data_IF_597322116130
#
_entry.id   IF_597322116130
#
_cell.length_a   1.000
_cell.length_b   1.000
_cell.length_c   1.000
_cell.angle_alpha   90.00
_cell.angle_beta   90.00
_cell.angle_gamma   90.00
#
_symmetry.space_group_name_H-M   'P 1'
#
loop_
_entity.id
_entity.type
_entity.pdbx_description
1 polymer ?
#
# COMPACT_ATOMS: atom_id res chain seq x y z
N UNK A 1 26.16 33.24 -24.75
CA UNK A 1 24.71 32.75 -23.92
C UNK A 1 24.47 31.76 -25.09
N UNK A 2 24.53 32.04 -26.61
CA UNK A 2 23.58 30.92 -27.17
C UNK A 2 24.16 29.74 -27.24
N UNK A 3 25.39 29.72 -27.27
CA UNK A 3 26.16 28.16 -26.75
C UNK A 3 25.85 27.13 -25.93
N UNK A 4 25.45 27.69 -24.30
CA UNK A 4 25.57 27.08 -23.28
C UNK A 4 23.78 26.62 -23.56
N UNK A 5 22.75 26.87 -24.28
CA UNK A 5 20.96 26.86 -24.11
C UNK A 5 21.15 25.98 -25.24
N UNK A 6 22.13 25.96 -26.34
CA UNK A 6 22.15 24.82 -27.21
C UNK A 6 22.58 23.40 -26.55
N UNK A 7 24.16 23.78 -25.81
CA UNK A 7 24.37 22.62 -25.21
C UNK A 7 23.42 22.01 -23.65
N UNK A 8 22.99 22.62 -23.36
CA UNK A 8 21.57 22.38 -22.17
C UNK A 8 20.65 21.70 -23.43
N UNK A 9 19.71 22.15 -24.57
CA UNK A 9 18.73 21.12 -25.45
C UNK A 9 19.46 19.59 -26.03
N UNK A 10 20.57 19.46 -26.25
CA UNK A 10 21.46 18.87 -26.66
C UNK A 10 21.23 17.45 -25.42
N UNK A 11 21.54 18.17 -24.05
CA UNK A 11 21.44 17.29 -23.24
C UNK A 11 19.94 16.41 -22.91
N UNK A 12 19.38 17.31 -22.70
CA UNK A 12 17.88 17.01 -22.35
C UNK A 12 17.43 16.29 -23.96
N UNK A 13 18.27 16.32 -25.09
CA UNK A 13 17.63 15.45 -26.49
C UNK A 13 18.25 14.21 -25.83
N UNK A 14 19.43 13.49 -25.70
CA UNK A 14 20.14 12.83 -25.03
C UNK A 14 19.63 11.90 -23.75
N UNK A 15 18.73 12.41 -22.53
CA UNK A 15 18.27 11.67 -22.14
C UNK A 15 17.46 11.59 -22.44
N UNK A 16 16.15 12.17 -22.91
CA UNK A 16 15.10 11.68 -23.73
C UNK A 16 15.15 10.83 -24.90
N UNK A 17 16.11 10.59 -25.53
CA UNK A 17 16.51 9.31 -26.19
C UNK A 17 17.13 7.89 -25.68
N UNK A 18 17.82 8.29 -24.65
CA UNK A 18 18.33 7.67 -23.62
C UNK A 18 16.97 6.06 -22.73
N UNK A 19 15.79 7.16 -22.42
CA UNK A 19 14.73 7.05 -21.91
C UNK A 19 13.90 6.31 -22.71
N UNK A 20 13.99 6.65 -24.00
CA UNK A 20 12.98 5.59 -25.12
C UNK A 20 13.70 4.67 -25.67
N UNK A 21 14.80 4.26 -25.35
CA UNK A 21 15.40 3.18 -26.00
C UNK A 21 16.28 2.35 -24.96
N UNK A 22 15.23 2.82 -23.72
CA UNK A 22 15.37 1.70 -22.63
C UNK A 22 14.83 0.33 -22.73
N UNK A 23 15.61 -0.75 -22.37
CA UNK A 23 15.03 -1.92 -22.65
C UNK A 23 13.93 -2.02 -22.11
N UNK A 24 13.16 -1.45 -20.75
CA UNK A 24 11.94 -1.76 -20.77
C UNK A 24 10.73 -1.68 -21.28
N UNK A 25 10.87 -1.23 -22.29
CA UNK A 25 10.16 -0.54 -23.87
C UNK A 25 10.64 -1.74 -25.03
N UNK A 26 11.49 -2.54 -24.55
CA UNK A 26 11.53 -3.40 -25.75
C UNK A 26 11.62 -4.92 -25.85
N UNK A 27 10.65 -4.78 -25.14
CA UNK A 27 9.70 -6.08 -24.87
C UNK A 27 8.74 -6.34 -25.66
N UNK A 28 8.97 -7.62 -26.62
CA UNK A 28 7.98 -8.21 -27.49
C UNK A 28 6.45 -8.51 -26.90
N UNK A 29 5.43 -7.42 -27.09
CA UNK A 29 4.18 -8.29 -26.39
C UNK A 29 3.94 -8.69 -27.08
N UNK A 30 4.63 -10.47 -26.77
CA UNK A 30 3.59 -11.55 -27.48
C UNK A 30 2.52 -11.87 -27.02
N UNK A 31 1.54 -12.02 -28.13
CA UNK A 31 0.14 -11.61 -28.32
C UNK A 31 0.06 -10.32 -27.97
N UNK A 32 -1.39 -9.56 -28.34
CA UNK A 32 -2.23 -8.65 -28.33
C UNK A 32 -2.94 -8.31 -26.84
N UNK A 33 -1.56 -8.42 -25.43
CA UNK A 33 -1.88 -8.76 -24.08
C UNK A 33 -2.86 -6.74 -24.08
N UNK A 34 -4.28 -6.62 -24.44
CA UNK A 34 -5.06 -5.95 -24.62
C UNK A 34 -5.01 -5.90 -22.89
N UNK A 35 -4.94 -5.00 -21.88
CA UNK A 35 -4.93 -5.01 -20.81
C UNK A 35 -6.07 -5.04 -20.25
N UNK A 36 -7.47 -5.21 -21.14
CA UNK A 36 -8.89 -5.13 -20.85
C UNK A 36 -8.87 -3.28 -20.43
N UNK A 37 -10.32 -2.49 -20.23
CA UNK A 37 -10.71 -1.87 -19.44
C UNK A 37 -10.17 -1.62 -18.10
N UNK A 38 -9.25 -0.87 -17.29
CA UNK A 38 -8.83 -0.47 -16.61
C UNK A 38 -9.67 -0.50 -15.05
N UNK A 39 -9.30 -0.43 -13.85
CA UNK A 39 -10.43 -0.24 -12.64
C UNK A 39 -10.46 0.76 -12.37
N UNK A 40 -11.79 1.48 -12.38
CA UNK A 40 -12.18 2.63 -12.07
C UNK A 40 -11.28 3.70 -10.67
N UNK A 41 -11.01 4.55 -10.97
CA UNK A 41 -10.27 5.01 -9.54
C UNK A 41 -11.05 4.64 -7.91
N UNK A 42 -12.44 4.44 -7.78
CA UNK A 42 -12.94 4.00 -7.04
C UNK A 42 -12.32 2.38 -6.44
N UNK A 43 -12.76 1.60 -7.81
CA UNK A 43 -12.61 0.37 -7.47
C UNK A 43 -11.24 0.32 -6.98
N UNK A 44 -10.07 1.28 -7.81
CA UNK A 44 -8.58 0.36 -7.42
C UNK A 44 -8.63 0.99 -5.68
N UNK A 45 -8.87 2.18 -5.47
CA UNK A 45 -8.62 2.45 -4.13
C UNK A 45 -9.01 1.35 -2.89
N UNK A 46 -10.96 0.83 -3.35
CA UNK A 46 -11.12 -0.16 -2.53
C UNK A 46 -10.21 -1.30 -2.70
N UNK A 47 -9.77 -2.08 -4.31
CA UNK A 47 -9.19 -3.34 -4.09
C UNK A 47 -7.53 -3.02 -3.52
N UNK A 48 -6.97 -2.15 -3.84
CA UNK A 48 -5.77 -2.43 -3.50
C UNK A 48 -5.23 -1.08 -2.27
N UNK A 49 -6.17 -0.69 -1.43
CA UNK A 49 -5.80 0.08 -0.37
C UNK A 49 -6.96 -0.35 1.13
N UNK A 50 -8.04 -0.13 0.52
CA UNK A 50 -9.17 -0.80 1.42
C UNK A 50 -9.37 -2.20 1.48
N UNK A 51 -9.13 -2.98 0.71
CA UNK A 51 -9.23 -4.35 0.89
C UNK A 51 -7.72 -5.25 1.71
N UNK A 52 -6.82 -4.71 1.75
CA UNK A 52 -5.37 -5.12 2.84
C UNK A 52 -5.83 -4.32 3.88
N UNK A 53 -6.27 -3.17 4.53
CA UNK A 53 -6.56 -2.26 5.49
C UNK A 53 -7.72 -2.97 6.44
N UNK A 54 -8.77 -3.70 5.44
CA UNK A 54 -10.15 -4.13 6.08
C UNK A 54 -9.56 -5.57 6.75
N UNK A 55 -8.71 -6.75 5.62
CA UNK A 55 -8.29 -7.63 6.52
C UNK A 55 -7.02 -7.51 7.61
N UNK A 56 -6.40 -6.15 7.18
CA UNK A 56 -5.60 -6.14 8.93
C UNK A 56 -6.57 -5.74 9.99
N UNK A 57 -7.57 -5.01 9.92
CA UNK A 57 -8.38 -4.60 10.83
C UNK A 57 -9.35 -5.93 11.11
N UNK A 58 -9.35 -6.81 10.66
CA UNK A 58 -10.42 -8.31 10.80
C UNK A 58 -9.48 -8.86 11.58
N UNK A 59 -8.00 -8.84 11.44
CA UNK A 59 -7.24 -9.89 12.60
C UNK A 59 -7.19 -9.15 13.36
N UNK A 60 -7.07 -7.94 13.44
CA UNK A 60 -6.44 -7.21 14.53
C UNK A 60 -7.94 -7.44 15.92
N UNK A 61 -9.05 -7.25 15.09
CA UNK A 61 -10.23 -7.58 15.90
C UNK A 61 -10.67 -8.74 16.46
N UNK A 62 -10.25 -10.00 15.54
CA UNK A 62 -10.24 -11.33 16.22
C UNK A 62 -9.00 -11.78 16.84
N UNK A 63 -7.91 -11.15 16.63
CA UNK A 63 -6.79 -11.58 17.38
C UNK A 63 -6.71 -10.71 19.13
N UNK A 64 -7.91 -9.56 18.88
CA UNK A 64 -8.21 -8.64 20.38
C UNK A 64 -9.17 -9.76 21.20
N UNK A 65 -10.16 -10.13 20.39
CA UNK A 65 -11.24 -10.71 20.74
C UNK A 65 -10.80 -12.16 21.31
N UNK A 66 -10.04 -12.66 20.81
CA UNK A 66 -8.82 -14.19 20.83
C UNK A 66 -8.09 -13.97 22.23
N UNK A 67 -7.33 -13.16 22.31
CA UNK A 67 -6.35 -12.92 23.20
C UNK A 67 -6.75 -11.61 24.89
N UNK A 68 -8.48 -11.31 24.91
CA UNK A 68 -8.92 -10.79 25.54
C UNK A 68 -8.12 -10.72 26.71
N UNK A 69 -7.46 -9.81 27.57
CA UNK A 69 -6.85 -9.66 28.89
C UNK A 69 -8.13 -9.56 29.75
N UNK A 70 -9.02 -11.29 30.24
CA UNK A 70 -9.94 -11.58 31.32
C UNK A 70 -9.42 -10.59 32.55
N UNK A 71 -10.16 -9.02 32.56
CA UNK A 71 -9.49 -8.55 33.76
C UNK A 71 -10.59 -9.52 34.72
N UNK A 72 -9.67 -9.54 35.82
CA UNK A 72 -10.02 -10.18 37.28
C UNK A 72 -10.57 -9.51 37.68
N UNK A 73 -11.68 -9.62 38.03
CA UNK A 73 -13.33 -9.19 38.55
C UNK A 73 -12.37 -9.54 40.16
N UNK A 74 -12.00 -8.78 41.00
CA UNK A 74 -11.82 -8.81 42.31
C UNK A 74 -12.75 -8.84 42.87
N UNK A 75 -13.24 -9.96 43.49
CA UNK A 75 -14.61 -10.18 43.85
C UNK A 75 -14.37 -9.14 45.43
N UNK A 76 -15.23 -8.43 45.58
CA UNK A 76 -15.14 -7.54 46.97
C UNK A 76 -16.06 -8.08 47.28
N UNK A 77 -15.53 -9.79 47.70
CA UNK A 77 -16.63 -10.30 48.65
C UNK A 77 -15.81 -10.61 49.88
N UNK A 78 -15.89 -10.18 50.83
CA UNK A 78 -15.13 -10.66 52.14
C UNK A 78 -14.23 -9.55 52.84
N UNK A 79 -13.53 -8.85 52.52
CA UNK A 79 -12.46 -8.37 53.31
C UNK A 79 -13.00 -7.16 54.47
N UNK A 80 -14.23 -7.27 54.84
CA UNK A 80 -14.81 -6.80 55.70
C UNK A 80 -15.33 -8.00 56.53
N UNK A 81 -15.26 -9.48 56.79
CA UNK A 81 -15.07 -10.29 57.51
C UNK A 81 -14.24 -10.93 58.11
N UNK A 82 -12.77 -10.35 57.92
CA UNK A 82 -11.70 -11.34 57.93
C UNK A 82 -11.10 -10.03 59.49
N UNK A 83 -11.42 -8.76 59.44
CA UNK A 83 -11.31 -8.04 60.26
C UNK A 83 -12.17 -7.99 61.57
N UNK A 84 -12.75 -8.87 61.56
CA UNK A 84 -13.80 -9.21 63.28
C UNK A 84 -12.94 -10.07 63.96
#
# INVERSE_FOLDING_TARGET
>A
MKKLIIKWSKVLFMFAALFVASPAFAVSQEGTSDPGEGLSALQTALYFFFAPFGLFLTIVVVGYAVHRPREKRIKSGNVLSEIR
#
